data_IF_235962229924
#
_entry.id   IF_235962229924
#
_cell.length_a   1.000
_cell.length_b   1.000
_cell.length_c   1.000
_cell.angle_alpha   90.00
_cell.angle_beta   90.00
_cell.angle_gamma   90.00
#
_symmetry.space_group_name_H-M   'P 1'
#
loop_
_entity.id
_entity.type
_entity.pdbx_description
1 polymer ?
#
# COMPACT_ATOMS: atom_id res chain seq x y z
N UNK A 1 -4.17 -19.29 -6.96
CA UNK A 1 -4.73 -18.39 -8.16
C UNK A 1 -3.37 -17.92 -8.03
N UNK A 2 -2.83 -16.82 -9.52
CA UNK A 2 -1.53 -16.40 -9.36
C UNK A 2 -2.00 -14.46 -9.52
N UNK A 3 -1.18 -13.99 -8.49
CA UNK A 3 -1.12 -12.60 -8.57
C UNK A 3 0.10 -12.01 -8.76
N UNK A 4 -0.15 -10.83 -9.79
CA UNK A 4 0.83 -10.03 -10.51
C UNK A 4 0.42 -8.64 -9.72
N UNK A 5 1.46 -8.15 -9.61
CA UNK A 5 2.21 -6.81 -8.47
C UNK A 5 2.19 -6.04 -10.14
N UNK A 6 1.21 -4.39 -9.80
CA UNK A 6 1.07 -4.09 -11.49
C UNK A 6 1.53 -2.99 -10.72
N UNK A 7 2.04 -2.31 -9.73
CA UNK A 7 2.36 -0.68 -9.03
C UNK A 7 3.02 -1.09 -7.83
N UNK A 8 4.13 -0.54 -7.27
CA UNK A 8 4.50 -0.59 -6.18
C UNK A 8 4.16 -0.69 -4.69
N UNK A 9 3.87 -2.32 -4.46
CA UNK A 9 3.49 -2.56 -2.97
C UNK A 9 4.00 -2.84 -2.02
N UNK A 10 3.68 -1.78 -0.90
CA UNK A 10 4.41 -2.11 0.42
C UNK A 10 3.51 -2.65 1.43
N UNK A 11 3.78 -3.82 2.08
CA UNK A 11 3.33 -4.43 3.29
C UNK A 11 4.15 -4.17 4.48
N UNK A 12 4.50 -3.87 5.41
CA UNK A 12 5.36 -3.25 6.47
C UNK A 12 5.37 -4.05 7.16
N UNK A 13 6.52 -4.55 7.86
CA UNK A 13 6.77 -5.56 9.09
C UNK A 13 6.22 -4.48 10.30
N UNK A 14 6.06 -3.38 10.32
CA UNK A 14 6.57 -2.87 11.65
C UNK A 14 7.63 -2.12 12.03
N UNK A 15 8.50 -2.45 10.99
CA UNK A 15 10.19 -2.19 11.60
C UNK A 15 10.61 -1.45 10.08
N UNK A 16 12.04 -0.17 10.36
CA UNK A 16 12.81 0.33 9.41
C UNK A 16 13.87 0.46 9.73
N UNK A 17 14.54 0.85 8.53
CA UNK A 17 16.25 1.27 8.70
C UNK A 17 15.97 2.60 8.81
N UNK A 18 17.27 3.03 9.69
CA UNK A 18 17.50 4.31 10.08
C UNK A 18 18.21 4.76 9.06
N UNK A 19 18.81 5.92 8.91
CA UNK A 19 19.63 6.34 7.98
C UNK A 19 21.24 5.54 8.62
N UNK A 20 21.47 5.31 9.93
CA UNK A 20 22.89 4.43 10.40
C UNK A 20 22.76 3.16 9.53
N UNK A 21 21.10 2.49 9.57
CA UNK A 21 21.52 0.95 9.14
C UNK A 21 21.88 0.69 7.11
N UNK A 22 21.69 2.05 7.19
CA UNK A 22 21.76 1.71 5.78
C UNK A 22 22.70 2.69 5.16
N UNK A 23 23.36 2.24 3.46
CA UNK A 23 23.82 3.28 2.65
C UNK A 23 23.66 3.00 1.16
N UNK A 24 23.45 3.96 0.06
CA UNK A 24 22.91 4.08 -0.87
C UNK A 24 24.21 4.34 -1.50
N UNK A 25 24.23 3.65 -3.05
CA UNK A 25 25.07 3.62 -3.81
C UNK A 25 24.45 3.32 -4.89
N UNK A 26 25.07 3.97 -6.31
CA UNK A 26 24.70 3.33 -7.85
C UNK A 26 23.24 2.93 -7.88
N UNK A 27 21.94 3.93 -7.31
CA UNK A 27 20.99 3.13 -7.78
C UNK A 27 20.75 2.06 -6.84
N UNK A 28 21.43 1.89 -5.62
CA UNK A 28 20.97 0.50 -4.44
C UNK A 28 21.28 0.91 -3.29
N UNK A 29 20.27 0.37 -2.32
CA UNK A 29 20.44 0.50 -1.27
C UNK A 29 21.21 -0.77 -0.40
N UNK A 30 22.26 -0.61 0.67
CA UNK A 30 22.49 -2.02 1.37
C UNK A 30 22.67 -2.00 2.52
N UNK A 31 21.22 -2.60 3.46
CA UNK A 31 21.17 -2.94 4.50
C UNK A 31 22.39 -3.17 5.32
N UNK A 32 22.73 -3.19 6.39
CA UNK A 32 24.37 -3.69 7.32
C UNK A 32 24.07 -4.71 7.90
N UNK A 33 25.14 -5.46 8.26
CA UNK A 33 24.98 -6.29 9.28
C UNK A 33 26.15 -5.47 10.13
N UNK A 34 25.16 -5.06 11.26
CA UNK A 34 26.10 -5.02 12.50
C UNK A 34 26.85 -5.61 13.24
N UNK A 35 26.06 -6.83 13.20
CA UNK A 35 26.70 -7.62 14.10
C UNK A 35 27.88 -8.67 13.55
N UNK A 36 28.02 -8.91 12.09
CA UNK A 36 28.56 -9.45 11.66
C UNK A 36 30.13 -8.67 11.62
N UNK A 37 29.84 -6.74 11.02
CA UNK A 37 30.73 -5.84 11.39
C UNK A 37 31.55 -6.10 12.44
N UNK A 38 30.52 -5.84 13.50
CA UNK A 38 31.07 -5.70 14.87
C UNK A 38 32.20 -6.87 15.24
N UNK A 39 32.02 -8.47 14.74
CA UNK A 39 32.06 -9.33 15.17
C UNK A 39 33.89 -9.21 14.71
N UNK A 40 33.56 -9.36 13.49
CA UNK A 40 34.77 -9.63 12.32
C UNK A 40 35.43 -8.08 11.82
N UNK A 41 35.53 -6.89 12.18
CA UNK A 41 36.55 -5.90 12.17
C UNK A 41 36.37 -4.69 13.20
N UNK A 42 37.49 -5.05 14.01
CA UNK A 42 37.88 -4.02 14.96
C UNK A 42 38.04 -2.79 14.41
N UNK A 43 38.09 -2.47 13.52
CA UNK A 43 38.23 -0.53 13.19
C UNK A 43 36.68 -0.48 13.24
N UNK A 44 35.97 -1.14 12.56
CA UNK A 44 34.31 -0.91 12.45
C UNK A 44 33.92 -0.72 13.84
N UNK A 45 34.69 -1.84 14.57
CA UNK A 45 34.01 -2.15 15.99
C UNK A 45 34.13 -0.61 16.62
N UNK A 46 35.30 0.33 16.84
CA UNK A 46 35.69 1.26 17.59
C UNK A 46 34.74 2.16 16.87
N UNK A 47 34.46 2.51 15.94
CA UNK A 47 33.50 3.70 15.26
C UNK A 47 32.28 3.35 16.10
N UNK A 48 31.88 2.29 15.80
CA UNK A 48 30.42 1.80 16.87
C UNK A 48 30.32 2.24 17.87
N UNK A 49 31.13 2.11 18.55
CA UNK A 49 31.33 2.00 19.87
C UNK A 49 32.02 4.00 20.35
N UNK A 50 32.30 4.40 19.64
CA UNK A 50 32.56 5.65 19.53
C UNK A 50 31.51 6.60 19.35
N UNK A 51 30.34 6.30 18.41
CA UNK A 51 29.73 6.78 18.06
C UNK A 51 29.35 7.44 16.79
N UNK A 52 30.46 7.13 16.12
CA UNK A 52 31.14 8.10 14.49
C UNK A 52 31.03 7.22 13.62
N UNK A 53 30.34 6.38 13.21
CA UNK A 53 30.01 5.26 12.55
C UNK A 53 29.02 5.84 11.46
N UNK A 54 29.81 5.63 10.27
CA UNK A 54 29.39 5.95 9.01
C UNK A 54 28.88 4.81 8.49
N UNK A 55 27.78 4.09 7.75
CA UNK A 55 27.40 2.55 7.13
C UNK A 55 28.41 2.40 6.11
N UNK A 56 29.11 3.67 5.43
CA UNK A 56 29.93 3.35 4.53
C UNK A 56 31.14 2.69 5.05
N UNK A 57 31.62 2.77 6.02
CA UNK A 57 32.81 1.84 6.40
C UNK A 57 32.42 0.59 6.42
N UNK A 58 30.95 0.28 6.80
CA UNK A 58 30.83 -0.97 6.87
C UNK A 58 30.13 -1.91 5.60
N UNK A 59 30.72 -1.02 4.45
CA UNK A 59 30.29 -1.32 3.04
C UNK A 59 30.03 -2.93 2.42
N UNK A 60 31.09 -3.89 3.36
CA UNK A 60 31.00 -5.18 2.74
C UNK A 60 30.78 -6.03 3.65
N UNK A 61 30.12 -5.44 4.81
CA UNK A 61 29.10 -6.11 5.53
C UNK A 61 27.85 -5.79 5.51
N UNK A 62 27.40 -6.18 4.61
CA UNK A 62 25.49 -6.19 4.37
C UNK A 62 24.49 -6.95 4.52
N UNK A 63 23.72 -7.17 5.14
CA UNK A 63 22.39 -8.53 5.16
C UNK A 63 21.93 -8.38 3.96
N UNK A 64 21.55 -7.66 3.03
CA UNK A 64 20.96 -7.63 1.24
C UNK A 64 21.18 -6.41 1.14
N UNK A 65 21.41 -6.63 -0.51
CA UNK A 65 21.10 -5.49 -1.12
C UNK A 65 19.81 -5.42 -2.49
N UNK A 66 19.33 -4.41 -2.32
CA UNK A 66 18.19 -3.80 -3.22
C UNK A 66 18.36 -2.71 -3.83
N UNK A 67 17.49 -2.81 -5.49
CA UNK A 67 17.64 -1.45 -6.26
C UNK A 67 16.67 -0.39 -5.21
N UNK A 68 16.99 0.70 -5.51
CA UNK A 68 16.60 2.10 -5.45
C UNK A 68 16.02 2.89 -6.57
N UNK A 69 15.24 3.46 -6.17
CA UNK A 69 14.28 4.00 -7.43
C UNK A 69 14.45 5.88 -7.10
N UNK A 70 15.31 6.07 -6.11
CA UNK A 70 15.70 7.48 -5.15
C UNK A 70 16.97 6.99 -4.49
N UNK A 71 17.06 8.27 -3.67
CA UNK A 71 18.05 8.29 -3.47
C UNK A 71 17.64 8.77 -1.50
N UNK A 72 17.32 7.75 -0.74
CA UNK A 72 16.90 8.27 0.52
C UNK A 72 17.82 8.82 1.89
N UNK A 73 17.24 9.76 2.55
CA UNK A 73 17.50 10.59 3.09
C UNK A 73 17.02 10.31 4.30
N UNK A 74 16.46 9.90 4.75
CA UNK A 74 15.30 9.27 6.22
C UNK A 74 15.12 8.15 6.19
N UNK A 75 14.37 7.38 7.22
CA UNK A 75 13.87 6.06 7.64
C UNK A 75 13.44 5.68 6.28
N UNK A 76 13.69 4.08 5.96
CA UNK A 76 13.30 3.13 4.89
C UNK A 76 12.51 2.54 5.40
N UNK A 77 11.16 2.23 5.26
CA UNK A 77 10.37 1.37 6.13
C UNK A 77 10.51 -0.11 5.74
N UNK A 78 10.38 -0.78 6.41
CA UNK A 78 10.70 -2.65 5.75
C UNK A 78 9.66 -2.94 4.76
N UNK A 79 9.52 -3.69 4.32
CA UNK A 79 8.72 -5.05 3.85
C UNK A 79 8.71 -5.95 4.81
N UNK A 80 7.62 -6.56 4.76
CA UNK A 80 7.41 -7.91 5.69
C UNK A 80 7.97 -9.00 4.79
N UNK A 81 8.96 -9.56 5.56
CA UNK A 81 9.36 -10.86 4.86
C UNK A 81 9.47 -12.47 6.04
N UNK A 82 10.07 -13.16 5.04
CA UNK A 82 9.78 -14.65 5.71
C UNK A 82 10.92 -15.49 5.41
N UNK A 83 11.97 -15.46 6.27
CA UNK A 83 13.64 -15.95 6.10
C UNK A 83 14.28 -15.34 4.77
N UNK A 84 14.28 -13.99 5.07
CA UNK A 84 14.48 -12.69 4.25
C UNK A 84 13.81 -12.52 2.71
N UNK A 85 13.01 -13.37 2.72
CA UNK A 85 12.16 -13.50 1.58
C UNK A 85 10.93 -12.34 1.93
N UNK A 86 10.77 -11.53 0.75
CA UNK A 86 9.24 -10.90 0.74
C UNK A 86 7.95 -11.49 0.30
N UNK A 87 6.91 -11.61 0.88
CA UNK A 87 5.89 -12.13 0.57
C UNK A 87 4.49 -11.01 1.13
N UNK A 88 3.69 -11.29 0.16
CA UNK A 88 1.93 -10.57 1.08
C UNK A 88 1.82 -11.96 1.93
N UNK A 89 1.21 -11.03 3.11
CA UNK A 89 -0.07 -11.74 4.14
C UNK A 89 -1.22 -11.62 3.58
N UNK A 90 -1.56 -13.09 4.10
CA UNK A 90 -3.06 -13.54 4.01
C UNK A 90 -4.32 -12.08 4.27
N UNK A 91 -3.43 -11.87 5.55
CA UNK A 91 -4.47 -11.26 6.09
C UNK A 91 -4.98 -9.54 5.43
N UNK A 92 -3.64 -9.64 4.57
CA UNK A 92 -3.99 -8.16 4.11
C UNK A 92 -4.81 -8.61 3.04
N UNK A 93 -4.20 -9.25 2.18
CA UNK A 93 -5.69 -9.71 1.18
C UNK A 93 -7.16 -10.00 1.23
N UNK A 94 -7.14 -10.58 2.81
CA UNK A 94 -8.19 -11.15 3.35
C UNK A 94 -9.12 -9.68 3.95
N UNK A 95 -7.94 -8.42 4.21
CA UNK A 95 -8.41 -7.31 4.48
C UNK A 95 -8.87 -6.59 3.39
N UNK A 96 -8.43 -6.49 2.51
CA UNK A 96 -9.08 -6.24 0.82
C UNK A 96 -11.00 -6.85 0.43
N UNK A 97 -11.11 -8.03 0.89
CA UNK A 97 -11.88 -8.50 0.80
C UNK A 97 -12.63 -8.32 1.27
N UNK A 98 -12.35 -8.30 2.65
CA UNK A 98 -13.39 -7.65 3.60
C UNK A 98 -14.21 -6.41 3.72
N UNK A 99 -13.36 -5.38 2.82
CA UNK A 99 -13.57 -4.22 2.80
C UNK A 99 -14.71 -3.50 1.59
N UNK A 100 -14.15 -4.63 0.31
CA UNK A 100 -14.81 -4.79 -0.61
C UNK A 100 -16.60 -5.47 -0.11
N UNK A 101 -16.42 -6.27 0.58
CA UNK A 101 -17.84 -7.32 1.13
C UNK A 101 -18.68 -5.95 1.79
N UNK A 102 -17.99 -5.37 2.51
CA UNK A 102 -18.74 -4.13 3.27
C UNK A 102 -19.33 -2.69 2.19
N UNK A 103 -18.50 -2.70 1.66
CA UNK A 103 -18.73 -1.72 0.91
C UNK A 103 -19.81 -1.93 0.02
N UNK A 104 -19.99 -3.49 -1.32
CA UNK A 104 -20.91 -4.23 -1.55
C UNK A 104 -22.44 -4.08 -0.59
N UNK A 105 -22.36 -4.50 0.45
CA UNK A 105 -23.03 -4.52 1.49
C UNK A 105 -23.73 -3.21 1.99
N UNK A 106 -23.13 -2.12 1.95
CA UNK A 106 -23.46 -0.84 2.17
C UNK A 106 -23.89 -0.43 1.09
N UNK A 107 -23.89 -0.46 -0.38
CA UNK A 107 -24.20 -0.27 -1.72
C UNK A 107 -25.76 -0.41 -1.90
N UNK A 108 -25.81 -2.22 -1.52
CA UNK A 108 -26.91 -3.01 -1.96
C UNK A 108 -27.83 -2.27 -0.99
N UNK A 109 -27.85 -2.08 0.41
CA UNK A 109 -28.83 -1.66 1.52
C UNK A 109 -28.45 -0.09 1.43
N UNK A 110 -28.19 0.56 0.69
CA UNK A 110 -28.54 2.41 0.06
C UNK A 110 -27.84 2.81 1.76
N UNK A 111 -27.01 2.25 2.44
CA UNK A 111 -26.34 2.60 3.50
C UNK A 111 -25.87 3.68 3.53
N UNK A 112 -25.13 5.19 3.91
CA UNK A 112 -24.42 6.40 4.12
C UNK A 112 -23.93 6.16 5.05
N UNK A 113 -22.90 6.21 5.52
CA UNK A 113 -21.40 5.91 6.32
C UNK A 113 -21.15 7.79 7.15
N UNK A 114 -21.54 8.31 7.92
CA UNK A 114 -21.16 9.47 8.30
C UNK A 114 -20.11 9.63 9.58
N UNK A 115 -20.01 8.59 9.98
CA UNK A 115 -19.47 8.57 11.45
C UNK A 115 -18.55 7.33 11.81
N UNK A 116 -17.60 7.04 12.19
CA UNK A 116 -16.76 5.97 12.66
C UNK A 116 -17.84 5.00 13.55
N UNK A 117 -18.45 5.96 13.83
CA UNK A 117 -18.65 4.85 15.23
C UNK A 117 -20.63 4.43 14.49
N UNK A 118 -21.02 4.88 13.28
CA UNK A 118 -21.55 4.26 12.39
C UNK A 118 -21.78 3.59 11.49
N UNK A 119 -19.82 3.68 11.11
CA UNK A 119 -19.26 2.42 10.14
C UNK A 119 -19.35 1.19 11.66
N UNK A 120 -18.54 1.90 12.46
CA UNK A 120 -18.23 0.29 13.76
C UNK A 120 -19.60 -0.58 13.99
N UNK A 121 -20.77 0.29 13.88
CA UNK A 121 -22.35 -0.42 14.19
C UNK A 121 -22.59 -1.65 13.11
N UNK A 122 -22.34 -0.78 11.84
CA UNK A 122 -22.91 -1.56 10.48
C UNK A 122 -21.62 -2.67 10.44
N UNK A 123 -20.36 -2.27 10.64
CA UNK A 123 -20.08 -3.82 10.68
C UNK A 123 -19.60 -4.98 11.68
N UNK A 124 -20.34 -4.39 12.60
CA UNK A 124 -21.08 -5.67 13.65
C UNK A 124 -22.13 -5.96 13.30
N UNK A 125 -23.42 -5.38 12.56
CA UNK A 125 -24.08 -5.87 11.62
C UNK A 125 -23.59 -6.97 10.74
N UNK A 126 -22.96 -6.56 9.91
CA UNK A 126 -22.56 -7.46 8.82
C UNK A 126 -21.71 -9.04 9.40
N UNK A 127 -20.86 -8.41 10.08
CA UNK A 127 -19.32 -9.51 10.58
C UNK A 127 -19.90 -10.06 11.79
N UNK A 128 -21.33 -9.54 12.21
CA UNK A 128 -21.21 -10.09 14.19
C UNK A 128 -20.35 -9.23 15.22
N UNK A 129 -20.87 -9.33 15.95
CA UNK A 129 -20.08 -8.51 17.09
C UNK A 129 -18.90 -9.26 17.93
N UNK A 130 -18.61 -10.72 17.42
CA UNK A 130 -17.21 -11.12 17.41
C UNK A 130 -16.80 -11.99 16.57
N UNK A 131 -15.28 -12.05 16.89
CA UNK A 131 -14.61 -13.12 15.91
C UNK A 131 -15.27 -14.51 15.57
N UNK A 132 -16.07 -14.97 16.92
CA UNK A 132 -17.31 -16.26 16.63
C UNK A 132 -17.91 -16.10 16.02
N UNK A 133 -18.67 -14.70 15.68
CA UNK A 133 -19.88 -14.40 14.75
C UNK A 133 -19.03 -14.55 13.28
N UNK A 134 -18.48 -13.67 13.18
CA UNK A 134 -17.89 -13.43 11.91
C UNK A 134 -17.86 -14.27 10.92
N UNK A 135 -18.53 -14.54 9.66
CA UNK A 135 -18.61 -15.08 8.60
C UNK A 135 -16.99 -15.46 7.70
N UNK A 136 -16.52 -13.86 7.81
CA UNK A 136 -14.80 -13.82 6.89
C UNK A 136 -13.95 -15.56 7.76
N UNK A 137 -14.25 -15.70 8.65
CA UNK A 137 -13.72 -16.81 9.31
C UNK A 137 -14.09 -18.44 8.35
N UNK A 138 -14.59 -17.98 7.58
CA UNK A 138 -15.35 -19.26 6.30
C UNK A 138 -14.49 -18.81 5.15
N UNK A 139 -13.46 -18.09 5.22
CA UNK A 139 -12.95 -17.58 4.10
C UNK A 139 -11.56 -17.93 4.40
N UNK A 140 -10.69 -18.68 4.23
CA UNK A 140 -9.25 -19.29 4.13
C UNK A 140 -8.75 -18.12 3.02
N UNK A 141 -7.42 -17.50 3.52
CA UNK A 141 -6.81 -16.88 2.85
C UNK A 141 -5.11 -17.29 3.05
N UNK A 142 -4.52 -18.04 2.39
CA UNK A 142 -2.91 -18.47 2.52
C UNK A 142 -2.60 -17.04 2.58
N UNK A 143 -1.38 -16.84 3.34
CA UNK A 143 -0.71 -16.16 2.82
C UNK A 143 0.75 -16.45 1.17
N UNK A 144 0.75 -15.39 0.19
CA UNK A 144 1.39 -15.92 -0.80
C UNK A 144 2.66 -16.68 -0.75
N UNK A 145 3.09 -17.39 -1.58
CA UNK A 145 4.52 -17.88 -1.54
C UNK A 145 5.23 -16.56 -1.90
N UNK A 146 7.10 -16.90 -0.94
CA UNK A 146 7.51 -15.67 -0.96
C UNK A 146 8.46 -15.37 -2.16
N UNK A 147 8.93 -14.60 -2.66
CA UNK A 147 9.79 -14.18 -3.55
C UNK A 147 11.24 -13.82 -3.85
N UNK A 148 12.19 -13.50 -4.49
CA UNK A 148 13.63 -13.53 -4.27
C UNK A 148 13.49 -12.12 -4.03
N UNK A 149 15.18 -11.37 -3.48
CA UNK A 149 15.01 -10.29 -3.00
C UNK A 149 15.34 -9.18 -4.27
N UNK A 150 15.26 -9.71 -5.50
CA UNK A 150 15.52 -9.42 -6.89
C UNK A 150 13.95 -8.49 -6.75
N UNK A 151 13.40 -9.24 -6.66
CA UNK A 151 11.47 -8.39 -6.65
C UNK A 151 11.33 -7.32 -5.83
N UNK A 152 12.70 -6.62 -4.74
CA UNK A 152 12.20 -6.03 -3.78
C UNK A 152 13.17 -4.86 -4.41
N UNK A 153 12.31 -3.10 -4.19
CA UNK A 153 13.32 -2.25 -4.45
C UNK A 153 12.73 -0.92 -3.11
N UNK A 154 13.91 0.00 -3.55
CA UNK A 154 13.33 1.51 -2.37
C UNK A 154 12.48 2.12 -3.25
N UNK A 155 11.28 2.53 -2.91
CA UNK A 155 10.58 3.67 -3.75
C UNK A 155 10.21 4.97 -2.83
N UNK A 156 10.10 5.69 -3.59
CA UNK A 156 9.71 7.59 -2.74
C UNK A 156 8.48 7.25 -3.08
N UNK A 157 7.38 7.97 -1.78
CA UNK A 157 6.18 8.33 -2.28
C UNK A 157 6.42 9.54 -1.31
N UNK A 158 6.04 10.42 -2.53
CA UNK A 158 5.74 12.00 -2.21
C UNK A 158 4.03 12.24 -1.62
N UNK A 159 3.89 13.20 -1.01
CA UNK A 159 2.24 13.22 -0.23
C UNK A 159 2.04 14.49 -1.28
N UNK A 160 0.73 14.74 -2.23
CA UNK A 160 0.52 15.59 -2.81
C UNK A 160 -0.89 16.63 -1.99
N UNK A 161 -0.64 17.60 -2.31
CA UNK A 161 -2.11 18.78 -1.37
C UNK A 161 -2.57 19.78 -3.07
N UNK A 162 -3.51 19.23 -3.18
CA UNK A 162 -4.43 20.43 -3.70
C UNK A 162 -4.15 22.04 -3.53
N UNK A 163 -3.95 22.87 -4.32
CA UNK A 163 -3.83 23.96 -4.41
C UNK A 163 -4.54 24.95 -5.25
N UNK A 164 -4.96 25.90 -5.19
CA UNK A 164 -5.59 27.03 -6.25
C UNK A 164 -4.05 28.15 -6.51
N UNK A 165 -3.91 28.16 -7.83
CA UNK A 165 -2.80 28.86 -8.41
C UNK A 165 -3.70 29.66 -9.63
N UNK A 166 -3.61 30.74 -9.70
CA UNK A 166 -4.03 31.49 -10.68
C UNK A 166 -5.59 30.80 -11.37
N UNK A 167 -6.78 30.97 -10.28
CA UNK A 167 -7.93 30.31 -10.54
C UNK A 167 -7.63 28.84 -11.02
N UNK A 168 -6.71 28.18 -11.06
CA UNK A 168 -6.44 26.82 -11.51
C UNK A 168 -6.27 25.83 -10.22
N UNK A 169 -7.09 24.52 -10.43
CA UNK A 169 -6.34 23.79 -9.31
C UNK A 169 -5.31 23.16 -10.12
N UNK A 170 -4.30 22.97 -9.14
CA UNK A 170 -3.18 22.18 -9.06
C UNK A 170 -2.47 21.35 -7.89
N UNK A 171 -2.10 20.37 -8.20
CA UNK A 171 -1.65 19.41 -7.62
C UNK A 171 0.20 19.71 -7.16
N UNK A 172 0.48 20.29 -5.79
CA UNK A 172 2.12 20.61 -5.36
C UNK A 172 2.28 19.48 -3.91
N UNK A 173 3.73 19.54 -4.10
CA UNK A 173 4.26 17.99 -2.51
C UNK A 173 3.73 18.94 -1.20
N UNK A 174 3.10 18.14 -0.65
CA UNK A 174 3.13 18.78 0.48
C UNK A 174 4.28 18.94 1.29
N UNK A 175 4.60 20.04 2.10
CA UNK A 175 5.95 20.85 2.62
C UNK A 175 5.87 20.32 4.29
N UNK A 176 6.69 20.52 4.90
CA UNK A 176 6.60 20.49 6.21
C UNK A 176 7.92 21.64 6.28
N UNK A 177 7.61 22.37 7.57
CA UNK A 177 8.80 23.58 8.27
C UNK A 177 9.32 22.41 9.04
N UNK A 178 10.38 23.22 9.31
CA UNK A 178 11.93 22.11 9.55
C UNK A 178 12.53 23.68 10.21
N UNK A 179 13.53 23.17 11.31
CA UNK A 179 14.67 23.95 11.74
C UNK A 179 16.00 24.53 10.66
N UNK A 180 15.76 23.41 9.48
CA UNK A 180 16.27 23.96 8.24
C UNK A 180 15.85 24.13 7.13
N UNK A 181 14.89 24.53 7.37
CA UNK A 181 13.87 25.24 6.39
C UNK A 181 12.31 24.97 5.91
N UNK A 182 12.01 24.47 4.34
CA UNK A 182 10.73 24.15 3.77
C UNK A 182 11.09 23.07 3.25
N UNK A 183 10.84 21.48 3.43
CA UNK A 183 11.47 20.80 2.75
C UNK A 183 9.40 19.81 2.74
N UNK A 184 9.78 19.11 1.30
CA UNK A 184 8.75 17.99 0.84
C UNK A 184 8.67 16.80 1.80
N UNK A 185 7.39 16.29 2.01
CA UNK A 185 7.26 14.87 2.68
C UNK A 185 7.16 13.64 1.89
N UNK A 186 8.80 13.19 2.41
CA UNK A 186 8.50 11.97 1.52
C UNK A 186 8.57 10.85 2.38
N UNK A 187 7.94 9.91 2.24
CA UNK A 187 8.34 8.51 2.66
C UNK A 187 8.67 7.20 1.94
N UNK A 188 10.00 6.32 2.34
CA UNK A 188 10.74 5.60 2.11
C UNK A 188 10.30 4.30 2.23
N UNK A 189 9.83 3.55 1.26
CA UNK A 189 9.11 2.05 1.38
C UNK A 189 10.45 1.30 0.75
N UNK A 190 10.75 -0.02 1.03
CA UNK A 190 10.94 -0.93 0.55
C UNK A 190 9.50 -1.90 0.09
N UNK A 191 9.45 -2.18 -1.28
CA UNK A 191 8.01 -2.67 -1.99
C UNK A 191 8.47 -3.43 -2.90
N UNK A 192 7.46 -4.33 -3.31
CA UNK A 192 7.77 -5.11 -4.59
C UNK A 192 7.75 -4.68 -5.43
N UNK A 193 8.33 -5.00 -6.37
CA UNK A 193 8.55 -4.55 -7.65
C UNK A 193 7.40 -4.96 -8.66
N UNK A 194 6.73 -3.86 -9.77
CA UNK A 194 6.13 -4.26 -10.57
C UNK A 194 6.34 -5.33 -11.55
N UNK A 195 5.77 -6.40 -12.07
CA UNK A 195 5.55 -7.56 -12.84
C UNK A 195 6.20 -8.80 -12.15
N UNK A 196 6.40 -8.65 -10.25
CA UNK A 196 6.56 -9.73 -9.65
C UNK A 196 4.95 -10.46 -9.28
N UNK A 197 5.80 -11.60 -10.05
CA UNK A 197 4.58 -13.00 -9.82
C UNK A 197 4.24 -13.73 -8.79
N UNK A 198 3.28 -13.43 -8.00
CA UNK A 198 3.06 -14.61 -6.74
C UNK A 198 1.69 -15.93 -6.92
N UNK A 199 1.67 -16.37 -5.87
CA UNK A 199 0.85 -17.42 -5.60
C UNK A 199 0.23 -17.21 -4.72
N UNK A 200 -0.92 -17.67 -4.57
CA UNK A 200 -2.25 -17.57 -3.59
C UNK A 200 -3.01 -18.84 -3.16
N UNK A 201 -3.58 -19.42 -2.41
CA UNK A 201 -4.78 -20.06 -2.06
C UNK A 201 -5.73 -19.51 -1.56
N UNK A 202 -6.87 -19.16 -2.06
CA UNK A 202 -8.13 -18.38 -1.13
C UNK A 202 -9.67 -19.50 -1.52
N UNK A 203 -10.07 -20.15 -0.52
CA UNK A 203 -10.89 -21.09 -0.38
C UNK A 203 -12.16 -20.88 0.44
N UNK A 204 -13.23 -20.37 0.10
CA UNK A 204 -14.29 -19.94 1.07
C UNK A 204 -14.44 -21.59 1.20
N UNK A 205 -15.37 -21.90 2.61
CA UNK A 205 -15.33 -22.89 3.13
C UNK A 205 -17.03 -23.03 3.29
N UNK A 206 -17.46 -24.56 2.63
CA UNK A 206 -18.66 -23.90 2.74
C UNK A 206 -19.74 -23.82 3.98
N UNK A 207 -20.69 -23.49 4.07
CA UNK A 207 -21.86 -23.12 5.32
C UNK A 207 -22.58 -22.30 4.71
N UNK A 208 -24.28 -22.61 4.98
CA UNK A 208 -25.60 -22.12 4.23
C UNK A 208 -25.57 -20.29 4.47
N UNK A 209 -24.71 -19.61 5.11
CA UNK A 209 -24.93 -18.22 5.38
C UNK A 209 -23.74 -17.21 4.28
N UNK A 210 -23.41 -17.93 2.78
CA UNK A 210 -22.54 -17.52 2.38
C UNK A 210 -22.80 -16.52 1.45
N UNK A 211 -23.93 -16.19 0.61
CA UNK A 211 -23.90 -15.18 0.01
C UNK A 211 -22.61 -14.26 -0.52
N UNK A 212 -22.58 -13.52 0.51
CA UNK A 212 -21.36 -12.58 -0.11
C UNK A 212 -19.68 -13.69 -0.10
N UNK A 213 -20.18 -14.22 0.51
CA UNK A 213 -18.36 -15.16 0.30
C UNK A 213 -18.51 -16.04 -1.08
N UNK A 214 -19.49 -16.85 -1.37
CA UNK A 214 -19.75 -16.76 -2.93
C UNK A 214 -19.23 -16.64 -3.84
N UNK A 215 -19.79 -15.14 -3.63
CA UNK A 215 -19.01 -14.27 -4.95
C UNK A 215 -18.11 -13.38 -4.40
N UNK A 216 -17.16 -13.49 -3.26
CA UNK A 216 -16.24 -12.40 -2.77
C UNK A 216 -15.71 -11.97 -3.79
N UNK A 217 -15.28 -12.73 -5.49
CA UNK A 217 -14.31 -12.00 -6.72
C UNK A 217 -15.06 -10.59 -7.13
N UNK A 218 -16.36 -11.16 -7.47
CA UNK A 218 -17.44 -10.23 -7.83
C UNK A 218 -16.81 -8.60 -6.91
N UNK A 219 -17.46 -9.01 -5.77
CA UNK A 219 -17.56 -8.13 -4.43
C UNK A 219 -16.56 -6.93 -5.12
N UNK A 220 -15.14 -7.79 -4.94
CA UNK A 220 -13.69 -7.26 -4.78
C UNK A 220 -13.97 -6.60 -6.85
N UNK A 221 -14.05 -6.96 -7.51
CA UNK A 221 -14.08 -6.34 -8.98
C UNK A 221 -15.02 -5.46 -9.34
N UNK A 222 -16.04 -5.35 -8.38
CA UNK A 222 -17.13 -4.36 -8.83
C UNK A 222 -16.95 -2.78 -7.55
N UNK A 223 -16.15 -3.51 -6.27
CA UNK A 223 -15.38 -2.18 -5.64
C UNK A 223 -14.17 -1.26 -6.54
N UNK A 224 -13.27 -2.70 -6.92
CA UNK A 224 -12.63 -1.85 -8.14
C UNK A 224 -12.43 -0.60 -8.87
N UNK A 225 -13.58 -1.35 -10.02
CA UNK A 225 -13.97 -1.02 -10.79
C UNK A 225 -14.68 0.90 -10.22
N UNK A 226 -15.35 0.61 -9.33
CA UNK A 226 -15.73 1.88 -8.52
C UNK A 226 -14.88 2.91 -8.20
N UNK A 227 -13.78 2.39 -7.41
CA UNK A 227 -12.72 3.50 -6.87
C UNK A 227 -11.96 3.67 -7.91
N UNK A 228 -11.24 2.99 -9.31
CA UNK A 228 -10.87 3.34 -10.46
C UNK A 228 -11.44 4.60 -11.36
N UNK A 229 -12.80 4.47 -11.48
CA UNK A 229 -13.56 5.79 -12.06
C UNK A 229 -13.59 6.63 -11.23
N UNK A 230 -13.78 7.14 -9.90
CA UNK A 230 -13.18 8.41 -8.85
C UNK A 230 -11.95 8.75 -9.07
N UNK A 231 -10.75 7.96 -9.23
CA UNK A 231 -9.52 8.05 -9.21
C UNK A 231 -9.31 8.92 -10.66
N UNK A 232 -9.80 8.17 -11.67
CA UNK A 232 -9.91 8.59 -13.27
C UNK A 232 -10.49 10.10 -13.15
N UNK A 233 -11.40 10.67 -12.55
CA UNK A 233 -12.34 11.55 -12.70
C UNK A 233 -11.54 12.64 -11.70
N UNK A 234 -10.57 11.78 -10.79
CA UNK A 234 -9.74 13.39 -9.33
C UNK A 234 -8.47 13.77 -9.94
N UNK A 235 -7.82 12.58 -10.92
CA UNK A 235 -6.91 13.35 -11.59
C UNK A 235 -7.28 14.16 -12.93
N UNK A 236 -8.30 13.53 -13.75
CA UNK A 236 -8.36 13.98 -14.84
C UNK A 236 -9.10 15.71 -15.04
N UNK A 237 -9.52 15.47 -13.95
CA UNK A 237 -9.93 17.13 -13.27
C UNK A 237 -8.86 18.22 -13.44
N UNK A 238 -7.98 17.83 -12.64
CA UNK A 238 -6.76 18.00 -12.27
C UNK A 238 -5.08 18.18 -12.99
N UNK A 239 -5.73 17.38 -14.42
CA UNK A 239 -4.66 17.29 -15.35
C UNK A 239 -4.26 18.69 -16.59
N UNK A 240 -4.42 19.70 -15.87
CA UNK A 240 -4.34 20.58 -16.00
C UNK A 240 -3.22 21.26 -17.87
N UNK A 241 -2.33 20.73 -17.32
CA UNK A 241 -0.48 20.64 -18.45
C UNK A 241 -0.33 19.48 -19.02
N UNK A 242 -0.99 18.19 -18.88
CA UNK A 242 -0.81 16.96 -18.71
C UNK A 242 0.27 16.12 -17.44
N UNK A 243 0.10 16.86 -16.43
CA UNK A 243 1.54 16.21 -15.53
C UNK A 243 0.98 14.79 -15.12
N UNK A 244 -0.54 14.50 -15.06
CA UNK A 244 -1.21 13.13 -14.47
C UNK A 244 -0.90 12.24 -15.99
N UNK A 245 -0.89 12.46 -17.25
CA UNK A 245 -1.26 11.59 -18.70
C UNK A 245 -0.59 10.19 -17.81
N UNK A 246 0.53 10.34 -17.18
CA UNK A 246 1.13 8.45 -16.75
C UNK A 246 0.47 8.26 -16.05
N UNK A 247 -0.11 8.68 -14.96
CA UNK A 247 -1.06 8.58 -14.15
C UNK A 247 -2.39 8.04 -14.99
N UNK A 248 -3.08 8.78 -15.98
CA UNK A 248 -4.63 8.39 -16.09
C UNK A 248 -4.17 7.18 -17.34
N UNK A 249 -2.97 7.10 -17.80
CA UNK A 249 -2.90 6.19 -19.05
C UNK A 249 -2.72 4.77 -17.79
N UNK A 250 -1.79 4.60 -16.86
CA UNK A 250 -1.70 3.42 -16.26
C UNK A 250 -3.14 3.16 -14.93
N UNK A 251 -4.30 4.53 -14.73
CA UNK A 251 -5.67 4.34 -15.11
C UNK A 251 -6.62 2.90 -15.70
N UNK A 252 -6.28 4.02 -17.03
CA UNK A 252 -6.65 3.38 -17.91
C UNK A 252 -6.57 1.87 -18.69
N UNK A 253 -5.42 1.10 -18.30
CA UNK A 253 -4.78 -0.20 -18.50
C UNK A 253 -5.36 -0.89 -17.73
N UNK A 254 -5.45 -0.31 -16.17
CA UNK A 254 -6.12 -1.42 -14.96
C UNK A 254 -7.66 -1.63 -15.33
N UNK A 255 -8.12 -0.61 -15.63
CA UNK A 255 -9.31 -0.56 -16.21
C UNK A 255 -9.70 -1.91 -17.52
N UNK A 256 -8.87 -1.63 -17.99
CA UNK A 256 -9.12 -2.87 -18.91
C UNK A 256 -8.72 -4.51 -18.92
N UNK A 257 -7.82 -4.57 -17.79
CA UNK A 257 -7.62 -5.58 -17.11
C UNK A 257 -8.69 -5.97 -16.28
N UNK A 258 -9.64 -4.81 -15.21
CA UNK A 258 -11.11 -5.24 -14.89
C UNK A 258 -11.92 -5.52 -15.87
N UNK A 259 -11.89 -5.19 -16.92
CA UNK A 259 -13.16 -5.38 -17.83
C UNK A 259 -12.69 -6.26 -19.05
N UNK A 260 -11.83 -7.21 -18.55
CA UNK A 260 -11.31 -8.49 -19.40
C UNK A 260 -11.44 -9.57 -18.34
N UNK A 261 -11.93 -9.29 -17.54
CA UNK A 261 -12.12 -10.29 -15.95
C UNK A 261 -11.49 -10.51 -14.95
N UNK A 262 -10.10 -9.85 -15.04
CA UNK A 262 -9.41 -9.87 -13.87
C UNK A 262 -9.57 -8.69 -12.23
N UNK A 263 -9.31 -9.48 -11.20
CA UNK A 263 -9.48 -9.10 -9.92
C UNK A 263 -8.19 -8.32 -9.91
N UNK A 264 -8.73 -6.62 -9.46
CA UNK A 264 -7.83 -6.32 -8.89
C UNK A 264 -7.77 -5.80 -7.35
N UNK A 265 -6.46 -6.46 -6.51
CA UNK A 265 -6.06 -6.57 -5.17
C UNK A 265 -5.60 -5.07 -4.95
N UNK A 266 -6.15 -3.81 -4.36
CA UNK A 266 -5.42 -2.65 -3.59
C UNK A 266 -4.87 -2.90 -2.14
N UNK A 267 -3.48 -3.70 -2.30
CA UNK A 267 -3.03 -3.87 -0.97
C UNK A 267 -1.63 -2.55 -0.72
N UNK A 268 -1.36 -2.91 0.54
CA UNK A 268 -0.52 -2.29 1.46
C UNK A 268 -0.54 -0.85 1.61
N UNK A 269 0.40 0.12 2.29
CA UNK A 269 0.97 1.13 1.99
C UNK A 269 0.07 1.96 0.77
N UNK A 270 0.04 3.87 1.35
CA UNK A 270 -0.75 4.53 0.30
C UNK A 270 -1.73 4.15 -0.77
N UNK A 271 -3.02 3.42 -0.77
CA UNK A 271 -4.02 2.97 -1.24
C UNK A 271 -4.83 3.71 -0.94
N UNK A 272 -4.85 4.99 -0.37
CA UNK A 272 -5.74 6.21 -0.29
C UNK A 272 -6.70 5.85 1.54
N UNK A 273 -7.69 6.87 1.70
CA UNK A 273 -8.55 7.02 2.51
C UNK A 273 -9.71 5.78 1.72
N UNK A 274 -9.97 5.97 0.24
CA UNK A 274 -11.09 5.47 -0.19
C UNK A 274 -11.19 4.06 -0.26
N UNK A 275 -9.24 3.75 -0.67
CA UNK A 275 -9.45 1.84 -1.10
C UNK A 275 -9.34 1.23 1.02
N UNK A 276 -9.16 2.04 1.98
CA UNK A 276 -8.84 1.75 2.89
C UNK A 276 -9.98 1.85 4.08
N UNK A 277 -10.27 2.84 3.99
CA UNK A 277 -11.71 3.30 5.22
C UNK A 277 -12.88 4.15 3.79
N UNK A 278 -14.00 3.34 4.02
CA UNK A 278 -15.26 3.71 3.02
C UNK A 278 -15.94 5.04 3.82
N UNK A 279 -15.68 5.52 5.00
CA UNK A 279 -15.76 6.73 5.30
C UNK A 279 -15.05 8.28 4.66
N UNK A 280 -13.75 7.92 3.75
CA UNK A 280 -13.36 8.92 2.96
C UNK A 280 -13.91 9.49 1.92
N UNK A 281 -14.60 8.19 1.39
CA UNK A 281 -15.50 8.58 0.20
C UNK A 281 -16.85 9.41 0.53
N UNK A 282 -17.13 9.61 2.01
CA UNK A 282 -18.23 10.21 1.88
C UNK A 282 -17.94 11.91 2.33
N UNK A 283 -16.71 11.90 2.48
CA UNK A 283 -15.49 13.15 2.88
C UNK A 283 -15.90 14.48 1.96
N UNK A 284 -15.21 14.19 0.61
CA UNK A 284 -15.09 14.83 -0.14
C UNK A 284 -16.93 15.29 -0.52
N UNK A 285 -17.41 14.67 -0.16
CA UNK A 285 -18.84 14.90 -0.85
C UNK A 285 -20.05 16.38 -0.55
N UNK A 286 -19.15 17.30 -0.10
CA UNK A 286 -19.48 19.28 0.39
C UNK A 286 -20.03 19.69 -0.47
N UNK A 287 -19.08 19.30 -1.94
CA UNK A 287 -19.42 20.10 -3.35
C UNK A 287 -20.33 19.14 -5.05
N UNK A 288 -21.06 17.77 -4.57
CA UNK A 288 -21.70 17.41 -5.41
C UNK A 288 -23.23 17.12 -4.71
N UNK A 289 -24.16 17.01 -5.25
CA UNK A 289 -25.28 16.84 -5.08
C UNK A 289 -25.46 15.41 -5.27
N UNK A 290 -25.63 14.23 -4.72
CA UNK A 290 -26.21 13.31 -5.79
C UNK A 290 -27.81 12.85 -4.87
N UNK A 291 -28.85 13.36 -5.64
CA UNK A 291 -30.02 12.14 -5.42
C UNK A 291 -30.24 11.18 -6.75
N UNK A 292 -29.92 10.19 -6.28
CA UNK A 292 -30.57 9.18 -7.08
C UNK A 292 -31.64 9.13 -7.99
N UNK A 293 -31.24 9.38 -9.19
CA UNK A 293 -32.10 8.60 -10.30
C UNK A 293 -31.46 7.13 -10.97
#
# INVERSE_FOLDING_TARGET
>A
MKIEVISPVHVGSGSGHATFDYFYQNGKVRIIDYERAYREDERIRRLIDSGRFDPRAASRYYKYEVDAFCNPDREIFEHIKVTGRPYIPGSSLKGTIRTAILWKYLRDNNKKVKSKEELSRIEKELFGKSAHDDFMKFLLVRDTDSVSLDNLAVYETIILTEKVENGKLCMKPKTIKTKTGIRPIKIYTESLKPGTELSVEIKPRKNGKLKYLENWAGAVAEFSKHIIEIEREFFEVRNLVGEFDVVLNFIDDVRSKLDSGEILFRLGFSTGGCGKQLDRCSRKRRELNWRAN
#
